data_IF_823076517543
#
_entry.id   IF_823076517543
#
_cell.length_a   1.000
_cell.length_b   1.000
_cell.length_c   1.000
_cell.angle_alpha   90.00
_cell.angle_beta   90.00
_cell.angle_gamma   90.00
#
_symmetry.space_group_name_H-M   'P 1'
#
loop_
_entity.id
_entity.type
_entity.pdbx_description
1 polymer ?
#
# COMPACT_ATOMS: atom_id res chain seq x y z
N UNK A 1 2.93 -15.10 8.54
CA UNK A 1 2.35 -14.28 8.87
C UNK A 1 0.71 -14.16 8.62
N UNK A 2 -0.01 -13.33 9.19
CA UNK A 2 -1.13 -12.82 8.77
C UNK A 2 -1.41 -11.76 7.96
N UNK A 3 -2.04 -11.90 6.94
CA UNK A 3 -1.90 -10.17 6.34
C UNK A 3 -3.37 -9.85 6.54
N UNK A 4 -3.68 -8.64 6.94
CA UNK A 4 -4.76 -7.55 7.59
C UNK A 4 -5.25 -6.82 5.92
N UNK A 5 -6.27 -7.17 5.54
CA UNK A 5 -7.06 -6.43 4.83
C UNK A 5 -8.25 -5.66 4.95
N UNK A 6 -8.30 -4.32 4.16
CA UNK A 6 -9.28 -3.75 4.09
C UNK A 6 -9.84 -3.61 3.19
N UNK A 7 -11.29 -3.15 2.80
CA UNK A 7 -11.34 -2.73 1.99
C UNK A 7 -12.82 -1.55 1.93
N UNK A 8 -12.52 -0.68 0.96
CA UNK A 8 -13.46 0.72 0.64
C UNK A 8 -14.28 0.78 -0.40
N UNK A 9 -15.25 0.48 -0.66
CA UNK A 9 -16.31 0.68 -1.41
C UNK A 9 -16.31 2.40 -1.98
N UNK A 10 -15.76 2.52 -3.13
CA UNK A 10 -15.70 4.18 -3.87
C UNK A 10 -16.89 4.88 -4.22
N UNK A 11 -17.41 6.45 -4.62
CA UNK A 11 -18.52 6.72 -5.41
C UNK A 11 -18.57 5.95 -6.70
N UNK A 12 -18.10 5.55 -7.54
CA UNK A 12 -17.76 4.86 -8.59
C UNK A 12 -18.61 3.55 -8.55
N UNK A 13 -18.41 2.89 -7.50
CA UNK A 13 -19.06 1.39 -6.98
C UNK A 13 -17.27 0.68 -7.09
N UNK A 14 -16.69 1.10 -7.36
CA UNK A 14 -15.13 0.45 -7.26
C UNK A 14 -14.77 -0.31 -5.68
N UNK A 15 -13.71 -0.94 -5.69
CA UNK A 15 -13.24 -1.23 -4.00
C UNK A 15 -11.91 -0.73 -4.19
N UNK A 16 -11.58 0.16 -3.38
CA UNK A 16 -10.15 0.15 -2.68
C UNK A 16 -9.89 -0.79 -1.48
N UNK A 17 -8.69 -1.60 -1.87
CA UNK A 17 -8.09 -2.41 -1.20
C UNK A 17 -6.49 -1.88 -0.58
N UNK A 18 -6.87 -2.00 0.88
CA UNK A 18 -5.71 -2.05 1.57
C UNK A 18 -4.97 -4.34 2.01
N UNK A 19 -3.96 -4.46 0.98
CA UNK A 19 -3.56 -5.06 2.46
C UNK A 19 -2.10 -4.82 3.09
N UNK A 20 -2.07 -5.74 4.53
CA UNK A 20 -1.04 -4.95 4.98
C UNK A 20 -0.66 -6.35 6.11
N UNK A 21 1.04 -6.70 5.54
CA UNK A 21 1.52 -7.89 5.76
C UNK A 21 3.40 -7.30 6.84
N UNK A 22 2.67 -7.91 7.94
CA UNK A 22 3.89 -7.47 8.85
C UNK A 22 5.14 -8.26 8.24
N UNK A 23 6.68 -7.45 8.60
CA UNK A 23 7.35 -8.64 8.13
C UNK A 23 8.30 -7.99 9.13
N UNK A 24 9.50 -9.06 9.88
CA UNK A 24 10.31 -8.20 10.83
C UNK A 24 11.33 -8.01 10.37
N UNK A 25 11.91 -7.25 10.74
CA UNK A 25 13.18 -6.90 9.75
C UNK A 25 14.30 -7.56 10.54
N UNK A 26 15.54 -7.22 10.00
CA UNK A 26 16.86 -8.06 10.86
C UNK A 26 16.98 -7.35 12.28
N UNK A 27 16.44 -6.30 12.50
CA UNK A 27 16.94 -4.97 13.44
C UNK A 27 15.91 -5.42 14.50
N UNK A 28 15.23 -6.37 14.20
CA UNK A 28 13.98 -6.64 15.25
C UNK A 28 12.72 -5.58 15.02
N UNK A 29 13.05 -4.73 14.85
CA UNK A 29 12.12 -4.17 14.23
C UNK A 29 10.52 -4.55 13.31
N UNK A 30 9.64 -3.87 13.21
CA UNK A 30 8.50 -4.51 12.16
C UNK A 30 8.41 -3.77 11.01
N UNK A 31 8.06 -4.04 10.53
CA UNK A 31 7.84 -3.22 8.90
C UNK A 31 6.56 -3.92 7.97
N UNK A 32 5.92 -2.53 8.26
CA UNK A 32 4.39 -2.91 7.50
C UNK A 32 4.08 -3.01 6.14
N UNK A 33 4.37 -3.98 5.10
CA UNK A 33 4.23 -4.31 3.82
C UNK A 33 2.90 -3.72 3.64
N UNK A 34 2.73 -2.14 2.73
CA UNK A 34 1.15 -1.85 2.88
C UNK A 34 0.99 -2.46 0.65
N UNK A 35 0.41 -2.76 0.48
CA UNK A 35 -0.20 -3.02 -0.83
C UNK A 35 -1.47 -2.02 -1.00
N UNK A 36 -1.54 -1.40 -2.13
CA UNK A 36 -2.65 -0.56 -2.31
C UNK A 36 -3.04 -0.87 -3.75
N UNK A 37 -4.55 -1.31 -4.27
CA UNK A 37 -5.07 -1.62 -5.42
C UNK A 37 -6.29 -1.37 -5.37
N UNK A 38 -7.18 -0.63 -6.32
CA UNK A 38 -8.49 -0.19 -6.69
C UNK A 38 -8.88 -0.78 -7.85
N UNK A 39 -10.26 -1.79 -7.99
CA UNK A 39 -10.93 -2.89 -8.54
C UNK A 39 -12.52 -3.16 -8.71
N UNK A 40 -12.92 -3.08 -9.43
CA UNK A 40 -14.35 -3.28 -9.50
C UNK A 40 -15.02 -4.10 -8.40
N UNK A 41 -14.54 -5.49 -8.29
CA UNK A 41 -14.73 -6.46 -6.98
C UNK A 41 -13.97 -6.47 -5.73
N UNK A 42 -14.51 -6.67 -4.72
CA UNK A 42 -13.39 -7.63 -3.73
C UNK A 42 -12.43 -8.57 -4.39
N UNK A 43 -13.34 -9.58 -5.34
CA UNK A 43 -12.48 -10.29 -6.01
C UNK A 43 -11.53 -10.55 -6.56
N UNK A 44 -11.29 -9.62 -7.65
CA UNK A 44 -10.35 -8.81 -8.47
C UNK A 44 -9.35 -8.57 -7.45
N UNK A 45 -9.79 -7.94 -6.68
CA UNK A 45 -8.15 -6.97 -5.51
C UNK A 45 -7.75 -8.12 -5.10
N UNK A 46 -8.31 -8.91 -4.59
CA UNK A 46 -7.60 -10.11 -3.82
C UNK A 46 -6.86 -11.10 -5.22
N UNK A 47 -7.33 -11.11 -6.01
CA UNK A 47 -7.03 -11.94 -7.49
C UNK A 47 -5.32 -11.20 -7.07
N UNK A 48 -5.82 -9.99 -8.09
CA UNK A 48 -4.42 -9.01 -8.18
C UNK A 48 -3.26 -9.35 -6.95
N UNK A 49 -3.97 -9.27 -5.68
CA UNK A 49 -3.02 -9.38 -4.48
C UNK A 49 -2.30 -10.86 -4.38
N UNK A 50 -2.58 -11.83 -4.76
CA UNK A 50 -2.50 -13.30 -4.81
C UNK A 50 -1.15 -13.33 -6.47
N UNK A 51 -1.44 -12.55 -7.10
CA UNK A 51 -0.69 -13.05 -8.36
C UNK A 51 0.11 -11.66 -8.51
N UNK A 52 0.80 -11.24 -7.70
CA UNK A 52 1.43 -9.79 -7.78
C UNK A 52 2.78 -10.05 -8.59
N UNK A 53 3.28 -11.65 -8.28
CA UNK A 53 4.79 -12.10 -8.96
C UNK A 53 4.02 -12.05 -10.37
N UNK A 54 2.93 -12.36 -10.70
CA UNK A 54 2.92 -12.45 -12.27
C UNK A 54 2.73 -11.47 -12.50
N UNK A 55 3.79 -10.75 -13.81
CA UNK A 55 3.96 -9.22 -14.05
C UNK A 55 2.52 -8.82 -14.48
N UNK A 56 1.61 -8.41 -14.15
CA UNK A 56 -0.04 -8.77 -14.60
C UNK A 56 0.61 -7.37 -15.60
N UNK A 57 0.33 -7.44 -16.29
CA UNK A 57 0.32 -6.28 -17.47
C UNK A 57 -0.72 -5.13 -17.29
N UNK A 58 0.17 -4.27 -17.20
CA UNK A 58 -0.36 -2.82 -17.04
C UNK A 58 -1.92 -2.74 -16.46
N UNK A 59 -2.31 -3.64 -15.56
CA UNK A 59 -3.50 -3.92 -14.77
C UNK A 59 -4.17 -2.51 -14.90
N UNK A 60 -5.42 -2.21 -15.31
CA UNK A 60 -6.33 -1.10 -15.26
C UNK A 60 -6.65 -0.76 -13.73
N UNK A 61 -6.03 -0.64 -12.71
CA UNK A 61 -6.38 0.24 -12.12
C UNK A 61 -6.77 1.85 -11.77
N UNK A 62 -7.86 1.76 -11.11
CA UNK A 62 -9.06 2.76 -11.08
C UNK A 62 -8.83 4.15 -10.06
N UNK A 63 -7.04 4.17 -10.36
CA UNK A 63 -6.82 5.49 -9.49
C UNK A 63 -7.74 7.07 -9.75
N UNK A 64 -8.13 7.41 -8.73
CA UNK A 64 -8.78 8.50 -9.01
C UNK A 64 -8.75 9.43 -7.87
N UNK A 65 -9.11 10.53 -7.39
CA UNK A 65 -8.44 11.48 -6.13
C UNK A 65 -9.20 10.71 -4.89
N UNK A 66 -10.56 10.59 -5.39
CA UNK A 66 -11.17 9.58 -4.20
C UNK A 66 -10.43 8.44 -3.50
N UNK A 67 -10.10 7.64 -4.19
CA UNK A 67 -9.50 6.89 -3.67
C UNK A 67 -8.54 6.81 -3.04
N UNK A 68 -7.30 7.71 -3.62
CA UNK A 68 -6.30 8.80 -3.02
C UNK A 68 -6.43 9.02 -1.60
N UNK A 69 -7.50 9.92 -1.28
CA UNK A 69 -7.91 10.56 -0.27
C UNK A 69 -7.81 9.50 0.78
N UNK A 70 -8.85 8.26 0.53
CA UNK A 70 -9.58 7.07 1.18
C UNK A 70 -7.91 6.52 1.62
N UNK A 71 -7.26 6.13 0.64
CA UNK A 71 -6.16 5.53 0.98
C UNK A 71 -5.23 5.91 1.86
N UNK A 72 -4.93 7.48 2.07
CA UNK A 72 -3.84 8.47 2.78
C UNK A 72 -4.83 8.40 4.20
N UNK A 73 -5.90 8.08 4.23
CA UNK A 73 -6.74 8.10 5.52
C UNK A 73 -6.49 6.72 6.25
N UNK A 74 -6.88 5.72 5.39
CA UNK A 74 -6.20 4.50 5.83
C UNK A 74 -5.02 4.03 6.41
N UNK A 75 -3.65 4.84 5.65
CA UNK A 75 -2.38 4.93 5.71
C UNK A 75 -2.35 5.69 7.45
N UNK A 76 -2.83 6.91 7.31
CA UNK A 76 -2.70 7.53 8.65
C UNK A 76 -3.54 6.70 9.73
N UNK A 77 -4.24 5.86 9.84
CA UNK A 77 -5.01 4.94 11.22
C UNK A 77 -3.81 4.26 10.86
N UNK A 78 -3.30 3.42 9.69
CA UNK A 78 -2.40 2.58 10.10
C UNK A 78 -0.64 3.51 10.91
N UNK A 79 -0.82 4.54 10.61
CA UNK A 79 0.41 4.96 11.63
C UNK A 79 0.25 5.18 12.32
N UNK A 80 -1.04 5.39 13.16
CA UNK A 80 -1.53 5.32 14.99
C UNK A 80 -1.43 4.48 15.02
N UNK A 81 -1.39 3.24 15.20
CA UNK A 81 -1.54 1.67 15.46
C UNK A 81 -0.29 1.46 15.33
N UNK A 82 0.87 1.83 14.96
CA UNK A 82 2.25 1.20 14.88
C UNK A 82 3.30 1.94 15.94
N UNK A 83 4.01 1.30 16.22
CA UNK A 83 4.57 1.49 17.39
C UNK A 83 5.69 2.43 17.02
N UNK A 84 6.50 3.31 18.14
CA UNK A 84 7.97 3.63 17.51
C UNK A 84 9.17 2.80 17.27
N UNK A 85 10.05 3.02 16.44
CA UNK A 85 11.11 2.36 15.29
C UNK A 85 10.29 1.25 14.51
N UNK A 86 8.62 1.25 14.67
CA UNK A 86 8.29 0.51 13.25
C UNK A 86 8.27 1.08 11.84
N UNK A 87 8.08 0.65 10.83
CA UNK A 87 7.53 1.45 9.84
C UNK A 87 6.74 0.65 8.83
N UNK A 88 6.31 1.65 8.01
CA UNK A 88 5.36 1.63 6.85
C UNK A 88 6.04 1.66 5.61
N UNK A 89 5.56 0.55 4.68
CA UNK A 89 6.59 -0.01 3.25
C UNK A 89 5.24 -0.20 2.20
N UNK A 90 5.05 1.01 1.43
CA UNK A 90 4.50 0.76 0.02
C UNK A 90 5.36 0.50 -1.26
N UNK A 91 5.27 -0.91 -1.77
CA UNK A 91 6.25 -1.18 -2.94
C UNK A 91 5.19 -0.58 -4.11
N UNK A 92 6.12 0.21 -5.45
CA UNK A 92 5.40 -0.25 -6.47
C UNK A 92 5.99 -1.04 -7.65
N UNK A 93 5.71 -1.40 -8.38
CA UNK A 93 6.36 -2.57 -9.58
C UNK A 93 6.11 -1.60 -10.47
N UNK A 94 5.54 -0.46 -11.05
CA UNK A 94 5.40 0.12 -12.49
C UNK A 94 5.38 1.80 -11.62
N UNK A 95 5.87 2.64 -12.37
CA UNK A 95 6.23 4.11 -12.67
C UNK A 95 4.48 4.98 -12.67
N UNK A 96 3.51 4.05 -13.19
CA UNK A 96 1.98 4.40 -13.12
C UNK A 96 1.82 4.32 -11.68
N UNK A 97 1.79 3.53 -10.86
CA UNK A 97 1.82 3.52 -9.51
C UNK A 97 2.67 4.54 -8.96
N UNK A 98 3.90 4.36 -9.08
CA UNK A 98 4.95 5.14 -8.59
C UNK A 98 4.47 6.59 -8.02
N UNK A 99 3.60 7.13 -9.40
CA UNK A 99 3.61 8.89 -9.73
C UNK A 99 2.47 8.42 -9.03
N UNK A 100 0.99 8.14 -8.89
CA UNK A 100 0.06 7.21 -8.00
C UNK A 100 0.63 7.58 -6.56
N UNK A 101 1.64 7.06 -5.94
CA UNK A 101 2.02 7.10 -4.62
C UNK A 101 2.84 8.65 -4.19
N UNK A 102 3.56 9.00 -5.44
CA UNK A 102 3.91 10.41 -4.47
C UNK A 102 3.34 11.42 -4.02
N UNK A 103 2.02 11.48 -3.74
CA UNK A 103 1.41 12.35 -2.80
C UNK A 103 1.81 11.77 -1.69
N UNK A 104 2.50 10.82 -1.15
CA UNK A 104 2.74 10.57 0.08
C UNK A 104 4.14 10.75 0.99
N UNK A 105 4.38 11.47 -0.25
CA UNK A 105 5.78 12.34 0.25
C UNK A 105 5.37 13.70 0.61
N UNK A 106 4.41 13.99 0.82
CA UNK A 106 3.63 15.00 2.09
C UNK A 106 2.83 15.01 3.19
N UNK A 107 2.94 13.56 3.52
CA UNK A 107 2.69 13.18 4.47
C UNK A 107 4.32 12.42 5.53
N UNK A 108 4.72 12.82 4.64
CA UNK A 108 6.05 12.24 5.31
C UNK A 108 6.92 11.21 4.95
N UNK A 109 6.07 10.32 3.62
CA UNK A 109 6.82 8.96 3.23
C UNK A 109 8.21 9.60 2.29
N UNK A 110 9.13 8.60 2.34
CA UNK A 110 10.29 8.94 1.89
C UNK A 110 10.60 8.14 0.47
N UNK A 111 11.26 8.16 -1.06
CA UNK A 111 11.50 7.52 -1.59
C UNK A 111 12.75 6.57 -1.10
N UNK A 112 12.95 5.23 -1.23
CA UNK A 112 13.88 4.32 -0.75
C UNK A 112 13.43 2.96 -1.06
N UNK A 113 14.71 1.79 -0.38
CA UNK A 113 14.68 0.84 -0.85
C UNK A 113 14.53 -0.10 0.29
N UNK A 114 13.69 -1.12 0.34
CA UNK A 114 13.40 -2.12 1.04
C UNK A 114 12.98 -3.97 0.61
N UNK A 115 13.73 -4.59 0.88
CA UNK A 115 14.20 -5.99 0.52
C UNK A 115 14.72 -6.20 -1.12
N UNK A 116 15.43 -5.08 -1.57
CA UNK A 116 15.87 -4.54 -2.55
C UNK A 116 14.80 -4.85 -4.02
N UNK A 117 13.71 -3.89 -3.51
CA UNK A 117 12.83 -3.17 -4.34
C UNK A 117 12.80 -1.73 -4.24
N UNK A 118 12.21 -1.07 -4.61
CA UNK A 118 12.00 0.69 -4.70
C UNK A 118 10.88 0.71 -3.69
N UNK A 119 10.60 1.44 -3.27
CA UNK A 119 9.52 1.59 -2.08
C UNK A 119 9.38 3.13 -1.58
N UNK A 120 8.06 3.61 -0.61
CA UNK A 120 7.71 4.45 -0.23
C UNK A 120 7.71 4.33 1.48
N UNK A 121 8.44 4.80 1.75
CA UNK A 121 8.87 4.56 3.74
C UNK A 121 8.47 5.07 4.15
N UNK A 122 8.07 5.21 5.55
CA UNK A 122 7.62 6.05 6.49
C UNK A 122 8.21 5.48 7.84
N UNK A 123 8.92 5.78 8.34
CA UNK A 123 9.14 5.74 9.92
C UNK A 123 9.07 6.13 10.79
N UNK A 124 8.05 5.37 12.02
CA UNK A 124 7.57 6.21 13.02
C UNK A 124 8.93 6.00 14.18
N UNK A 125 9.13 7.55 14.33
CA UNK A 125 9.63 8.08 15.30
C UNK A 125 9.07 7.95 16.68
#
# INVERSE_FOLDING_TARGET
MKTYKNFKRLSSGHYLALYISPHRSKERSIAYIVAICIFRTKRECNYWFRHQDQILPKSVNFWGMEGILKAVQLLKELQKNIRSGESIVIYWVDERRRRAFKFLQRYGYVESMYLDRACYILKKS
#
